data_IF_883477448581
#
_entry.id   IF_883477448581
#
_cell.length_a   1.000
_cell.length_b   1.000
_cell.length_c   1.000
_cell.angle_alpha   90.00
_cell.angle_beta   90.00
_cell.angle_gamma   90.00
#
_symmetry.space_group_name_H-M   'P 1'
#
loop_
_entity.id
_entity.type
_entity.pdbx_description
1 polymer ?
#
# COMPACT_ATOMS: atom_id res chain seq x y z
N UNK A 1 42.38 -38.60 -27.36
CA UNK A 1 40.68 -38.90 -26.50
C UNK A 1 40.65 -37.57 -25.96
N UNK A 2 39.26 -37.14 -27.25
CA UNK A 2 38.63 -36.01 -27.20
C UNK A 2 37.85 -35.53 -25.62
N UNK A 3 38.15 -34.30 -25.02
CA UNK A 3 37.50 -34.14 -23.86
C UNK A 3 36.67 -33.67 -24.21
N UNK A 4 35.48 -34.48 -23.94
CA UNK A 4 34.16 -33.90 -24.25
C UNK A 4 33.02 -32.78 -23.47
N UNK A 5 33.44 -31.55 -23.53
CA UNK A 5 32.56 -30.42 -22.94
C UNK A 5 31.25 -30.40 -22.30
N UNK A 6 31.39 -31.60 -21.63
CA UNK A 6 29.89 -32.16 -21.12
C UNK A 6 29.56 -31.17 -19.09
N UNK A 7 30.42 -29.52 -19.07
CA UNK A 7 29.66 -28.97 -18.08
C UNK A 7 29.37 -27.54 -18.66
N UNK A 8 29.00 -27.58 -19.07
CA UNK A 8 28.59 -26.53 -20.13
C UNK A 8 26.99 -25.99 -20.02
N UNK A 9 26.06 -25.95 -18.96
CA UNK A 9 25.00 -25.51 -18.67
C UNK A 9 24.72 -25.01 -17.28
N UNK A 10 25.51 -25.42 -16.38
CA UNK A 10 25.56 -24.94 -14.93
C UNK A 10 25.47 -23.22 -14.51
N UNK A 11 26.60 -22.93 -15.00
CA UNK A 11 26.52 -21.63 -15.02
C UNK A 11 26.25 -20.49 -15.65
N UNK A 12 25.53 -20.64 -16.51
CA UNK A 12 24.24 -19.68 -17.49
C UNK A 12 23.09 -20.12 -16.38
N UNK A 13 22.88 -21.13 -16.09
CA UNK A 13 21.37 -21.26 -15.47
C UNK A 13 21.72 -20.77 -14.07
N UNK A 14 22.89 -20.41 -13.64
CA UNK A 14 23.36 -19.73 -12.20
C UNK A 14 22.90 -18.13 -12.56
N UNK A 15 23.77 -17.64 -13.44
CA UNK A 15 23.35 -15.97 -14.00
C UNK A 15 21.57 -15.73 -14.47
N UNK A 16 20.86 -17.03 -14.94
CA UNK A 16 19.64 -16.69 -15.22
C UNK A 16 18.66 -16.38 -13.75
N UNK A 17 19.13 -17.33 -12.63
CA UNK A 17 18.62 -17.27 -11.34
C UNK A 17 18.75 -15.99 -10.90
N UNK A 18 20.15 -15.96 -11.19
CA UNK A 18 20.42 -14.15 -10.07
C UNK A 18 19.76 -13.43 -10.97
N UNK A 19 20.03 -13.39 -12.23
CA UNK A 19 19.01 -11.88 -12.62
C UNK A 19 17.44 -12.01 -12.48
N UNK A 20 17.20 -13.29 -12.82
CA UNK A 20 15.62 -13.09 -12.49
C UNK A 20 14.88 -13.00 -10.65
N UNK A 21 15.96 -13.48 -9.68
CA UNK A 21 16.13 -13.18 -8.54
C UNK A 21 16.22 -11.52 -8.13
N UNK A 22 17.08 -10.96 -8.81
CA UNK A 22 17.42 -9.38 -8.81
C UNK A 22 16.07 -8.73 -9.67
N UNK A 23 15.74 -9.33 -10.37
CA UNK A 23 14.33 -8.38 -10.89
C UNK A 23 12.80 -8.17 -10.35
N UNK A 24 13.00 -9.71 -9.89
CA UNK A 24 11.87 -10.32 -8.62
C UNK A 24 11.97 -8.80 -7.31
N UNK A 25 13.22 -8.92 -6.76
CA UNK A 25 13.32 -8.25 -5.46
C UNK A 25 13.37 -6.95 -5.94
N UNK A 26 13.47 -6.60 -7.31
CA UNK A 26 13.27 -4.70 -7.83
C UNK A 26 11.95 -4.63 -8.03
N UNK A 27 11.48 -5.49 -8.06
CA UNK A 27 9.51 -5.32 -8.28
C UNK A 27 8.76 -5.05 -7.09
N UNK A 28 9.32 -5.25 -6.06
CA UNK A 28 8.65 -5.20 -4.98
C UNK A 28 8.91 -4.64 -3.53
N UNK A 29 9.01 -2.94 -4.16
CA UNK A 29 9.33 -1.99 -3.47
C UNK A 29 8.31 -0.57 -3.22
N UNK A 30 7.09 -1.46 -3.22
CA UNK A 30 6.40 -0.31 -2.71
C UNK A 30 5.74 -0.71 -1.12
N UNK A 31 7.03 0.16 -0.71
CA UNK A 31 6.52 -0.52 1.09
C UNK A 31 5.44 0.27 1.79
N UNK A 32 4.43 -0.43 1.84
CA UNK A 32 3.44 0.32 2.52
C UNK A 32 3.73 0.77 3.80
N UNK A 33 3.50 2.14 4.28
CA UNK A 33 3.94 2.43 5.43
C UNK A 33 2.53 2.40 6.15
N UNK A 34 2.81 1.59 7.43
CA UNK A 34 1.97 1.50 8.15
C UNK A 34 2.50 1.96 9.93
N UNK A 35 1.55 3.25 9.83
CA UNK A 35 2.11 4.00 11.05
C UNK A 35 0.77 3.35 12.42
N UNK A 36 1.43 3.31 13.47
CA UNK A 36 0.42 3.09 14.37
C UNK A 36 -0.13 4.42 14.82
N UNK A 37 -1.31 4.76 15.56
CA UNK A 37 -2.20 6.11 15.79
C UNK A 37 -2.52 5.82 16.86
N UNK A 38 -2.47 6.62 17.96
CA UNK A 38 -3.22 6.60 19.23
C UNK A 38 -4.58 6.79 19.17
N UNK A 39 -5.98 6.43 19.87
CA UNK A 39 -7.61 6.43 20.23
C UNK A 39 -7.86 7.99 20.20
N UNK A 40 -7.17 8.98 20.63
CA UNK A 40 -7.91 10.28 20.35
C UNK A 40 -7.67 11.11 19.64
N UNK A 41 -7.40 10.25 18.39
CA UNK A 41 -6.91 10.98 16.85
C UNK A 41 -7.64 10.96 16.18
N UNK A 42 -8.33 12.38 15.70
CA UNK A 42 -9.21 13.23 15.46
C UNK A 42 -10.36 12.23 14.67
N UNK A 43 -10.21 11.83 13.55
CA UNK A 43 -10.91 11.27 12.92
C UNK A 43 -11.25 9.50 13.91
N UNK A 44 -10.25 8.94 14.52
CA UNK A 44 -10.64 7.90 14.87
C UNK A 44 -12.02 7.34 15.57
N UNK A 45 -12.15 8.37 16.30
CA UNK A 45 -13.72 8.43 16.51
C UNK A 45 -14.96 8.18 15.70
N UNK A 46 -14.53 9.33 14.47
CA UNK A 46 -16.09 8.81 13.33
C UNK A 46 -15.41 7.76 12.70
N UNK A 47 -14.53 7.76 12.34
CA UNK A 47 -14.18 5.89 11.77
C UNK A 47 -14.80 5.07 12.61
N UNK A 48 -14.44 4.78 13.78
CA UNK A 48 -15.22 3.78 14.91
C UNK A 48 -16.66 3.20 14.45
N UNK A 49 -16.98 5.10 14.90
CA UNK A 49 -18.52 5.15 14.85
C UNK A 49 -18.95 4.69 13.04
N UNK A 50 -18.35 4.95 12.38
CA UNK A 50 -18.91 4.61 10.58
C UNK A 50 -19.21 3.30 10.75
N UNK A 51 -17.84 2.22 11.21
CA UNK A 51 -17.51 0.68 11.28
C UNK A 51 -18.62 0.75 12.33
N UNK A 52 -18.90 1.00 13.15
CA UNK A 52 -20.43 0.38 14.43
C UNK A 52 -21.62 0.16 13.36
N UNK A 53 -21.94 1.49 12.88
CA UNK A 53 -23.33 1.97 12.25
C UNK A 53 -23.08 1.04 11.11
N UNK A 54 -22.39 1.11 9.92
CA UNK A 54 -22.26 0.08 8.87
C UNK A 54 -22.22 -1.64 8.96
N UNK A 55 -21.74 -1.84 10.50
CA UNK A 55 -21.51 -3.46 10.73
C UNK A 55 -23.06 -3.21 10.80
N UNK A 56 -23.81 -2.90 12.05
CA UNK A 56 -24.77 -2.91 12.07
C UNK A 56 -25.91 -3.13 11.25
N UNK A 57 -25.79 -2.31 10.07
CA UNK A 57 -26.73 -1.89 8.79
C UNK A 57 -26.96 -3.04 8.07
N UNK A 58 -25.74 -4.18 8.18
CA UNK A 58 -25.73 -5.11 7.31
C UNK A 58 -25.96 -6.15 7.75
N UNK A 59 -25.56 -6.49 8.98
CA UNK A 59 -25.76 -7.76 10.10
C UNK A 59 -27.37 -7.74 10.03
N UNK A 60 -27.55 -8.98 10.15
CA UNK A 60 -29.17 -9.68 10.61
C UNK A 60 -29.29 -10.13 11.96
N UNK A 61 -28.58 -9.60 12.62
CA UNK A 61 -28.82 -9.78 14.08
C UNK A 61 -29.62 -8.93 14.76
N UNK A 62 -30.36 -9.39 15.83
CA UNK A 62 -31.29 -8.75 15.91
C UNK A 62 -30.94 -7.26 17.26
N UNK A 63 -29.47 -7.82 18.02
CA UNK A 63 -28.91 -6.86 18.66
C UNK A 63 -27.85 -6.21 17.92
N UNK A 64 -27.40 -4.76 17.96
CA UNK A 64 -26.73 -4.04 17.55
C UNK A 64 -25.39 -4.25 18.42
N UNK A 65 -24.28 -4.27 17.85
CA UNK A 65 -22.79 -4.47 18.46
C UNK A 65 -22.61 -3.45 18.59
N UNK A 66 -21.20 -3.55 19.56
CA UNK A 66 -20.60 -2.01 19.86
C UNK A 66 -19.24 -2.56 20.26
N UNK A 67 -18.23 -2.01 19.80
CA UNK A 67 -16.77 -2.31 19.86
C UNK A 67 -16.40 -2.29 21.56
N UNK A 68 -15.88 -3.56 22.20
CA UNK A 68 -15.63 -3.01 23.53
C UNK A 68 -14.72 -2.89 23.55
N UNK A 69 -13.28 -3.18 22.87
CA UNK A 69 -11.68 -3.00 23.39
C UNK A 69 -11.47 -3.01 21.96
N UNK A 70 -10.64 -1.54 21.41
CA UNK A 70 -9.60 -1.87 20.45
C UNK A 70 -8.15 -2.06 20.88
N UNK A 71 -7.98 -2.80 20.06
CA UNK A 71 -6.54 -3.85 20.15
C UNK A 71 -5.38 -2.94 19.30
N UNK A 72 -5.63 -2.61 18.59
CA UNK A 72 -4.35 -1.79 17.48
C UNK A 72 -5.36 -0.46 16.53
N UNK A 73 -4.58 0.33 16.27
CA UNK A 73 -4.97 1.57 15.06
C UNK A 73 -3.90 1.87 14.59
N UNK A 74 -3.98 1.52 13.17
CA UNK A 74 -3.33 1.53 12.46
C UNK A 74 -3.47 2.46 10.89
N UNK A 75 -3.23 3.60 10.70
CA UNK A 75 -3.09 4.06 9.59
C UNK A 75 -2.02 3.76 7.98
N UNK A 76 -2.58 3.35 6.89
CA UNK A 76 -1.72 3.54 5.86
C UNK A 76 -1.26 5.08 5.58
N UNK A 77 -0.27 5.33 5.37
CA UNK A 77 0.17 6.81 5.13
C UNK A 77 1.03 6.82 3.71
N UNK A 78 0.32 7.32 2.78
CA UNK A 78 0.62 7.83 1.80
C UNK A 78 1.12 9.71 1.67
N UNK A 79 2.51 9.93 0.83
CA UNK A 79 2.75 10.78 0.71
C UNK A 79 3.21 11.24 -1.08
N UNK A 80 1.73 12.27 -1.47
CA UNK A 80 1.78 12.50 -2.59
C UNK A 80 1.83 14.10 -2.89
N UNK A 81 2.91 14.03 -4.18
CA UNK A 81 3.33 15.17 -4.78
C UNK A 81 2.75 15.65 -5.95
N UNK A 82 1.77 16.60 -5.62
CA UNK A 82 1.20 17.54 -6.76
C UNK A 82 1.93 18.78 -7.81
N UNK A 83 1.34 18.67 -8.81
CA UNK A 83 1.60 19.94 -9.48
C UNK A 83 0.38 20.39 -10.64
N UNK A 84 0.04 21.45 -9.85
CA UNK A 84 -1.28 21.63 -10.48
C UNK A 84 -0.81 23.20 -11.08
N UNK A 85 -2.18 23.38 -12.52
CA UNK A 85 -2.13 24.53 -12.93
C UNK A 85 -3.18 25.17 -12.20
N UNK A 86 -3.17 26.80 -12.25
CA UNK A 86 -3.88 27.21 -11.84
C UNK A 86 -4.68 28.61 -12.65
N UNK A 87 -5.71 29.23 -13.24
CA UNK A 87 -5.74 30.30 -13.90
C UNK A 87 -7.02 31.05 -13.20
N UNK A 88 -6.33 31.37 -12.22
CA UNK A 88 -7.73 32.08 -10.91
C UNK A 88 -8.88 32.73 -11.29
N UNK A 89 -8.38 33.75 -12.12
CA UNK A 89 -9.66 34.68 -12.77
C UNK A 89 -10.65 34.38 -13.72
N UNK A 90 -10.69 33.08 -14.46
CA UNK A 90 -11.28 31.80 -15.20
C UNK A 90 -12.02 30.82 -13.94
N UNK A 91 -11.51 30.59 -12.82
CA UNK A 91 -11.73 29.82 -11.96
C UNK A 91 -11.04 28.24 -12.46
N UNK A 92 -9.93 28.39 -13.07
CA UNK A 92 -9.57 27.12 -14.10
C UNK A 92 -8.70 26.12 -13.03
N UNK A 93 -8.74 24.71 -12.52
CA UNK A 93 -7.89 24.46 -11.97
C UNK A 93 -7.47 22.86 -12.49
N UNK A 94 -6.27 22.46 -12.94
CA UNK A 94 -5.93 21.18 -13.30
C UNK A 94 -4.71 20.64 -13.11
N UNK A 95 -5.09 19.43 -12.49
CA UNK A 95 -3.60 18.43 -11.80
C UNK A 95 -3.16 18.44 -13.16
N UNK A 96 -1.56 19.11 -13.29
CA UNK A 96 -1.12 18.53 -14.15
C UNK A 96 0.27 17.30 -13.78
N UNK A 97 0.42 16.82 -13.07
CA UNK A 97 1.41 15.68 -12.45
C UNK A 97 1.19 15.41 -11.25
N UNK A 98 0.75 13.96 -10.40
CA UNK A 98 0.93 13.29 -9.21
C UNK A 98 1.38 12.16 -9.13
N UNK A 99 2.77 12.17 -8.01
CA UNK A 99 3.52 11.37 -7.51
C UNK A 99 3.41 11.33 -6.45
N UNK A 100 2.67 9.34 -6.17
CA UNK A 100 2.48 9.05 -4.83
C UNK A 100 3.44 8.27 -4.54
N UNK A 101 3.92 8.31 -3.18
CA UNK A 101 4.93 7.56 -2.82
C UNK A 101 4.26 6.69 -1.06
N UNK A 102 4.08 5.15 -1.41
CA UNK A 102 4.18 4.70 -0.05
C UNK A 102 5.48 4.76 0.61
N UNK A 103 5.27 4.86 1.92
CA UNK A 103 6.64 5.33 2.57
C UNK A 103 6.89 4.18 3.30
#
# INVERSE_FOLDING_TARGET
MMARPWQAPRPLLAIVVTLVALTYQAGKKTFISIQEVPADANYVKDTLQFVMDKYNEESDDKYNFRIFRILKIQKQQVMCNFSVFAAPWFEKYKIQKKNCISS
#
